data_IF_599079807943
#
_entry.id   IF_599079807943
#
_cell.length_a   1.000
_cell.length_b   1.000
_cell.length_c   1.000
_cell.angle_alpha   90.00
_cell.angle_beta   90.00
_cell.angle_gamma   90.00
#
_symmetry.space_group_name_H-M   'P 1'
#
loop_
_entity.id
_entity.type
_entity.pdbx_description
1 polymer ?
#
# COMPACT_ATOMS: atom_id res chain seq x y z
N UNK A 1 -11.99 51.87 35.50
CA UNK A 1 -12.50 50.25 35.03
C UNK A 1 -11.37 49.61 34.14
N UNK A 2 -10.79 48.67 34.29
CA UNK A 2 -9.58 48.12 33.28
C UNK A 2 -9.88 47.06 33.00
N UNK A 3 -10.40 46.86 31.55
CA UNK A 3 -10.96 45.84 30.88
C UNK A 3 -9.82 44.46 30.99
N UNK A 4 -9.26 43.62 31.76
CA UNK A 4 -8.38 42.40 31.05
C UNK A 4 -9.05 41.79 29.70
N UNK A 5 -8.25 41.64 29.36
CA UNK A 5 -8.46 41.34 27.74
C UNK A 5 -8.02 39.75 28.18
N UNK A 6 -8.69 38.87 28.33
CA UNK A 6 -8.22 37.27 28.47
C UNK A 6 -7.44 36.94 27.15
N UNK A 7 -6.69 36.91 26.64
CA UNK A 7 -5.93 36.03 25.80
C UNK A 7 -6.16 34.25 25.59
N UNK A 8 -7.02 33.42 25.12
CA UNK A 8 -7.49 32.66 24.80
C UNK A 8 -6.01 31.85 24.38
N UNK A 9 -5.32 31.50 24.44
CA UNK A 9 -4.25 30.48 23.55
C UNK A 9 -4.75 29.06 23.37
N UNK A 10 -5.07 29.05 22.28
CA UNK A 10 -5.51 27.34 21.70
C UNK A 10 -4.38 26.43 21.59
N UNK A 11 -3.92 26.35 22.13
CA UNK A 11 -2.22 25.15 21.45
C UNK A 11 -3.06 24.23 20.91
N UNK A 12 -2.86 24.25 19.69
CA UNK A 12 -3.03 23.01 18.54
C UNK A 12 -1.50 22.14 18.82
N UNK A 13 -2.17 20.67 19.61
CA UNK A 13 -1.32 19.64 19.42
C UNK A 13 -1.14 19.18 18.57
N UNK A 14 -0.30 19.78 16.99
CA UNK A 14 -0.23 18.85 15.88
C UNK A 14 0.74 17.46 16.30
N UNK A 15 -0.27 16.77 16.65
CA UNK A 15 0.33 15.52 16.17
C UNK A 15 1.08 14.88 15.05
N UNK A 16 2.75 15.42 15.08
CA UNK A 16 3.48 15.14 13.87
C UNK A 16 3.65 13.50 14.07
N UNK A 17 2.86 12.75 13.68
CA UNK A 17 3.23 11.20 13.34
C UNK A 17 4.53 11.51 12.72
N UNK A 18 5.71 10.85 12.95
CA UNK A 18 6.78 10.47 12.41
C UNK A 18 6.57 9.44 11.18
N UNK A 19 6.88 10.62 10.00
CA UNK A 19 6.42 10.09 8.60
C UNK A 19 7.33 9.29 8.10
N UNK A 20 7.52 8.00 8.11
CA UNK A 20 8.93 6.91 7.55
C UNK A 20 8.88 7.49 6.11
N UNK A 21 7.57 7.47 5.37
CA UNK A 21 8.04 7.62 3.60
C UNK A 21 7.91 9.10 3.41
N UNK A 22 8.80 9.21 2.33
CA UNK A 22 8.95 10.12 1.16
C UNK A 22 8.20 10.89 0.67
N UNK A 23 7.69 11.11 -0.45
CA UNK A 23 7.04 11.73 -1.50
C UNK A 23 6.68 10.12 -2.44
N UNK A 24 5.52 9.93 -2.95
CA UNK A 24 4.86 8.91 -3.15
C UNK A 24 3.82 8.95 -4.67
N UNK A 25 4.00 8.80 -5.57
CA UNK A 25 3.37 8.65 -6.92
C UNK A 25 2.76 7.48 -7.28
N UNK A 26 1.66 7.37 -8.36
CA UNK A 26 1.14 6.13 -9.13
C UNK A 26 0.85 6.50 -10.24
N UNK A 27 0.45 5.73 -11.35
CA UNK A 27 -0.22 6.16 -12.20
C UNK A 27 -0.88 4.48 -12.34
N UNK A 28 -2.06 4.49 -13.35
CA UNK A 28 -3.02 3.34 -13.06
C UNK A 28 -3.43 3.41 -14.63
N UNK A 29 -3.43 2.22 -15.20
CA UNK A 29 -3.65 1.90 -16.69
C UNK A 29 -4.42 0.44 -16.67
N UNK A 30 -5.66 0.65 -17.44
CA UNK A 30 -6.27 2.25 -18.39
C UNK A 30 -6.56 2.93 -17.18
N UNK A 31 -7.16 3.63 -17.17
CA UNK A 31 -7.57 4.82 -15.76
C UNK A 31 -9.54 4.09 -16.03
N UNK A 32 -9.91 4.31 -14.99
CA UNK A 32 -11.42 3.67 -14.47
C UNK A 32 -12.40 4.76 -15.63
N UNK A 33 -14.18 4.26 -15.39
CA UNK A 33 -14.41 3.67 -14.51
C UNK A 33 -13.66 1.97 -15.38
N UNK A 34 -14.36 1.20 -14.48
CA UNK A 34 -13.81 -0.25 -14.38
C UNK A 34 -15.09 -1.10 -14.45
N UNK A 35 -15.26 -2.11 -15.76
CA UNK A 35 -16.46 -2.84 -15.67
C UNK A 35 -15.59 -4.43 -15.39
N UNK A 36 -16.44 -5.30 -15.19
CA UNK A 36 -15.93 -6.68 -14.91
C UNK A 36 -15.41 -7.23 -15.97
N UNK A 37 -14.14 -8.06 -15.56
CA UNK A 37 -13.17 -8.60 -16.49
C UNK A 37 -11.90 -7.58 -16.80
N UNK A 38 -11.85 -6.39 -16.66
CA UNK A 38 -10.92 -5.17 -16.79
C UNK A 38 -9.57 -5.73 -16.37
N UNK A 39 -8.62 -5.51 -16.72
CA UNK A 39 -7.55 -5.48 -16.36
C UNK A 39 -6.90 -4.36 -16.49
N UNK A 40 -6.02 -4.22 -15.71
CA UNK A 40 -5.53 -3.00 -14.79
C UNK A 40 -4.33 -3.18 -13.95
N UNK A 41 -3.18 -2.55 -14.60
CA UNK A 41 -2.12 -2.17 -14.38
C UNK A 41 -1.49 -1.00 -13.50
N UNK A 42 -0.85 -1.51 -12.43
CA UNK A 42 -0.72 -0.13 -11.39
C UNK A 42 0.59 -0.32 -11.15
N UNK A 43 1.43 0.74 -11.51
CA UNK A 43 2.42 1.08 -11.05
C UNK A 43 2.88 1.88 -10.14
N UNK A 44 3.69 2.36 -8.99
CA UNK A 44 3.37 2.94 -7.94
C UNK A 44 5.39 3.24 -7.57
N UNK A 45 5.45 4.31 -6.89
CA UNK A 45 7.07 4.35 -6.53
C UNK A 45 6.63 5.49 -5.15
N UNK A 46 7.93 5.36 -4.20
CA UNK A 46 8.05 5.45 -3.30
C UNK A 46 9.77 6.43 -3.27
N UNK A 47 9.48 7.81 -3.39
CA UNK A 47 10.93 8.38 -3.40
C UNK A 47 11.86 8.06 -2.67
N UNK A 48 11.34 8.11 -1.47
CA UNK A 48 12.52 7.65 -0.34
C UNK A 48 11.71 7.19 0.95
N UNK A 49 12.88 6.28 1.65
CA UNK A 49 11.88 6.05 3.06
C UNK A 49 13.07 6.69 4.47
N UNK A 50 12.95 6.96 5.48
CA UNK A 50 13.46 7.50 6.36
C UNK A 50 13.90 6.17 7.18
N UNK A 51 14.86 5.84 6.92
CA UNK A 51 15.13 5.16 8.30
C UNK A 51 16.76 5.59 9.10
N UNK A 52 16.39 6.90 9.81
CA UNK A 52 17.47 7.68 10.17
C UNK A 52 17.31 7.35 11.85
N UNK A 53 17.80 6.14 12.67
CA UNK A 53 17.79 6.15 14.01
C UNK A 53 15.79 5.66 14.37
N UNK A 54 15.39 4.84 13.42
CA UNK A 54 14.07 4.31 13.50
C UNK A 54 14.07 2.85 12.91
N UNK A 55 13.41 2.64 11.87
CA UNK A 55 13.57 1.27 11.47
C UNK A 55 13.54 0.77 9.77
N UNK A 56 14.73 -0.43 9.24
CA UNK A 56 14.77 -0.04 8.06
C UNK A 56 13.07 -0.65 7.33
N UNK A 57 13.18 0.29 5.84
CA UNK A 57 11.82 -0.63 4.83
C UNK A 57 11.83 -1.92 4.75
N UNK A 58 10.68 -2.47 5.38
CA UNK A 58 10.32 -4.16 4.89
C UNK A 58 9.20 -4.85 4.10
N UNK A 59 8.59 -3.96 4.19
CA UNK A 59 7.32 -4.33 3.21
C UNK A 59 6.60 -2.87 2.19
N UNK A 60 5.58 -3.88 1.36
CA UNK A 60 4.62 -3.08 0.31
C UNK A 60 3.59 -3.89 0.36
N UNK A 61 2.70 -3.53 1.28
CA UNK A 61 1.53 -3.86 0.81
C UNK A 61 0.60 -3.45 -0.08
N UNK A 62 -0.53 -4.38 -0.96
CA UNK A 62 -1.48 -3.61 -1.39
C UNK A 62 -3.43 -4.11 -0.58
N UNK A 63 -3.27 -2.70 -0.58
CA UNK A 63 -4.47 -2.75 0.19
C UNK A 63 -6.04 -2.25 -0.43
N UNK A 64 -6.64 -3.10 -1.17
CA UNK A 64 -7.16 -3.76 -1.96
C UNK A 64 -8.68 -3.94 -1.98
N UNK A 65 -9.51 -3.45 -2.53
CA UNK A 65 -11.10 -3.58 -2.21
C UNK A 65 -11.70 -4.65 -2.73
N UNK A 66 -12.94 -5.21 -2.36
CA UNK A 66 -13.69 -6.61 -2.81
C UNK A 66 -13.74 -6.53 -3.92
N UNK A 67 -13.49 -6.09 -5.19
CA UNK A 67 -13.95 -6.30 -6.49
C UNK A 67 -12.66 -6.82 -7.15
N UNK A 68 -11.62 -6.57 -6.51
CA UNK A 68 -10.24 -7.17 -7.32
C UNK A 68 -9.99 -8.76 -6.95
N UNK A 69 -9.85 -9.54 -8.14
CA UNK A 69 -9.63 -10.99 -8.33
C UNK A 69 -8.22 -11.44 -7.92
N UNK A 70 -7.83 -11.54 -6.31
CA UNK A 70 -6.54 -11.62 -6.22
C UNK A 70 -6.01 -12.74 -6.34
N UNK A 71 -6.13 -13.74 -7.09
CA UNK A 71 -5.40 -14.70 -7.80
C UNK A 71 -5.28 -14.39 -9.17
N UNK A 72 -5.54 -13.41 -9.81
CA UNK A 72 -5.00 -12.67 -10.73
C UNK A 72 -3.61 -11.86 -10.45
N UNK A 73 -3.56 -11.43 -9.38
CA UNK A 73 -2.53 -10.20 -8.94
C UNK A 73 -1.14 -10.93 -9.80
N UNK A 74 -0.68 -10.23 -10.71
CA UNK A 74 0.57 -10.94 -11.13
C UNK A 74 1.49 -9.30 -11.02
N UNK A 75 2.54 -9.72 -9.24
CA UNK A 75 3.57 -8.25 -9.45
C UNK A 75 4.98 -8.63 -10.48
N UNK A 76 5.18 -7.98 -10.82
CA UNK A 76 6.54 -7.76 -12.06
C UNK A 76 7.01 -6.72 -11.66
N UNK A 77 8.68 -7.14 -11.90
CA UNK A 77 10.10 -6.38 -11.40
C UNK A 77 10.46 -6.83 -9.38
N UNK A 78 11.09 -6.09 -8.86
CA UNK A 78 11.35 -6.13 -7.93
C UNK A 78 11.24 -4.61 -7.27
N UNK A 79 10.92 -4.33 -5.82
CA UNK A 79 10.63 -2.78 -5.37
C UNK A 79 12.08 -1.79 -5.53
N UNK A 80 13.06 -2.27 -5.93
CA UNK A 80 14.52 -2.20 -6.40
C UNK A 80 15.98 -1.86 -5.72
N UNK A 81 16.66 -1.12 -4.93
CA UNK A 81 17.92 -1.25 -4.41
C UNK A 81 17.84 -1.91 -2.75
N UNK A 82 18.87 -2.65 -2.60
CA UNK A 82 18.65 -3.62 -1.49
C UNK A 82 19.67 -2.61 -0.29
N UNK A 83 20.52 -1.77 -0.86
CA UNK A 83 21.46 -0.28 -0.18
C UNK A 83 22.27 -1.46 0.45
N UNK A 84 22.87 -2.44 -0.27
CA UNK A 84 23.82 -3.03 0.27
C UNK A 84 23.60 -4.22 1.27
N UNK A 85 22.24 -3.98 1.58
CA UNK A 85 22.08 -5.32 2.69
C UNK A 85 21.88 -6.38 2.13
N UNK A 86 22.55 -7.66 3.05
CA UNK A 86 22.10 -9.16 2.55
C UNK A 86 21.12 -9.54 2.21
N UNK A 87 20.23 -10.29 1.05
CA UNK A 87 18.75 -10.31 0.68
C UNK A 87 18.15 -9.78 -0.32
N UNK A 88 16.92 -10.12 -0.25
CA UNK A 88 16.17 -9.95 -1.81
C UNK A 88 14.65 -9.73 -1.61
N UNK A 89 13.78 -9.04 -2.26
CA UNK A 89 12.56 -8.59 -2.22
C UNK A 89 11.70 -9.90 -2.79
N UNK A 90 10.98 -10.36 -2.36
CA UNK A 90 9.95 -11.60 -2.29
C UNK A 90 8.83 -11.08 -2.25
N UNK A 91 7.43 -11.11 -3.86
CA UNK A 91 6.14 -10.98 -3.43
C UNK A 91 5.57 -11.99 -2.99
N UNK A 92 4.84 -12.03 -1.54
CA UNK A 92 4.19 -12.82 -0.90
C UNK A 92 2.66 -12.28 -1.18
N UNK A 93 1.81 -13.40 -0.81
CA UNK A 93 0.12 -13.23 -0.89
C UNK A 93 -0.17 -13.03 0.84
N UNK A 94 0.73 -13.75 1.29
CA UNK A 94 0.62 -13.83 2.48
C UNK A 94 1.26 -13.95 3.49
N UNK A 95 1.60 -12.94 4.55
CA UNK A 95 2.75 -13.56 5.34
C UNK A 95 2.18 -13.35 6.83
N UNK A 96 2.56 -13.49 7.96
CA UNK A 96 2.31 -13.00 9.29
C UNK A 96 3.67 -13.03 9.95
N UNK A 97 3.82 -11.78 10.17
CA UNK A 97 5.56 -11.20 10.52
C UNK A 97 5.34 -11.61 12.33
N UNK A 98 6.62 -11.55 12.68
CA UNK A 98 6.56 -12.24 14.19
C UNK A 98 5.53 -11.51 15.43
N UNK A 99 5.56 -10.11 15.26
CA UNK A 99 4.78 -9.59 16.17
C UNK A 99 3.24 -9.77 15.88
N UNK A 100 2.98 -10.84 14.74
CA UNK A 100 1.76 -11.62 14.54
C UNK A 100 0.85 -10.33 13.61
N UNK A 101 0.94 -9.57 13.44
CA UNK A 101 0.61 -9.01 11.52
C UNK A 101 0.60 -9.46 10.55
N UNK A 102 -0.36 -9.89 10.36
CA UNK A 102 -0.84 -10.09 9.06
C UNK A 102 -0.58 -9.37 7.81
N UNK A 103 0.25 -9.94 6.70
CA UNK A 103 0.52 -8.47 5.34
C UNK A 103 0.14 -9.83 4.62
N UNK A 104 0.00 -8.63 3.18
CA UNK A 104 -0.57 -9.70 1.90
C UNK A 104 -1.86 -9.05 0.99
N UNK A 105 -1.76 -8.97 -0.16
CA UNK A 105 -0.71 -9.32 -1.04
C UNK A 105 0.16 -8.41 -1.10
N UNK A 106 1.46 -8.45 -1.35
CA UNK A 106 2.71 -7.26 -1.52
C UNK A 106 4.28 -7.74 -1.77
N UNK A 107 5.11 -6.95 -1.54
CA UNK A 107 6.37 -7.44 -1.79
C UNK A 107 6.91 -7.35 0.02
N UNK A 108 7.58 -8.09 0.29
CA UNK A 108 8.63 -7.95 1.39
C UNK A 108 10.24 -8.46 1.39
N UNK A 109 10.79 -7.60 2.20
CA UNK A 109 11.96 -8.03 2.07
C UNK A 109 12.56 -9.02 3.01
N UNK A 110 12.84 -10.42 2.58
CA UNK A 110 13.67 -11.00 2.77
C UNK A 110 15.35 -10.99 3.53
N UNK A 111 15.56 -10.91 4.45
CA UNK A 111 17.01 -10.41 5.11
C UNK A 111 17.88 -11.94 4.96
N UNK A 112 19.48 -11.87 3.93
CA UNK A 112 19.53 -13.26 4.02
C UNK A 112 20.27 -13.51 5.72
N UNK A 113 20.46 -12.25 6.64
CA UNK A 113 21.08 -12.90 8.24
C UNK A 113 19.92 -12.81 9.19
N UNK A 114 18.83 -12.47 9.09
CA UNK A 114 17.62 -12.30 10.33
C UNK A 114 16.71 -12.42 9.19
N UNK A 115 15.81 -13.07 9.42
CA UNK A 115 14.31 -13.00 8.25
C UNK A 115 13.95 -12.01 8.33
N UNK A 116 13.67 -11.12 9.36
CA UNK A 116 12.11 -10.21 9.79
C UNK A 116 13.23 -8.84 9.57
N UNK A 117 14.31 -8.40 9.18
CA UNK A 117 14.85 -7.75 8.92
C UNK A 117 14.49 -6.93 7.71
N UNK A 118 14.37 -5.24 7.63
CA UNK A 118 14.54 -4.88 6.49
C UNK A 118 15.52 -4.73 5.97
N UNK A 119 15.46 -3.81 4.59
CA UNK A 119 17.09 -3.16 4.06
C UNK A 119 17.39 -1.76 4.73
N UNK A 120 18.50 -1.42 4.58
CA UNK A 120 19.08 -0.10 4.96
C UNK A 120 19.35 0.84 3.12
N UNK A 121 18.61 0.33 2.37
CA UNK A 121 18.20 1.23 1.21
C UNK A 121 17.20 2.51 1.73
N UNK A 122 17.46 3.60 1.17
CA UNK A 122 16.36 4.42 1.43
C UNK A 122 15.61 4.92 0.43
N UNK A 123 15.78 4.10 -0.88
CA UNK A 123 14.93 4.24 -2.33
C UNK A 123 15.69 4.94 -3.54
N UNK A 124 15.66 5.28 -4.33
CA UNK A 124 14.38 5.35 -4.51
C UNK A 124 13.17 3.71 -4.57
N UNK A 125 12.21 3.27 -4.42
CA UNK A 125 11.45 1.54 -4.51
C UNK A 125 10.39 1.92 -5.69
N UNK A 126 10.16 0.95 -6.65
CA UNK A 126 9.04 1.01 -7.63
C UNK A 126 8.50 -0.18 -7.63
N UNK A 127 7.30 -0.51 -7.19
CA UNK A 127 6.59 -1.41 -7.88
C UNK A 127 5.88 -1.38 -9.01
N UNK A 128 4.76 -2.94 -9.63
CA UNK A 128 4.34 -2.78 -10.54
C UNK A 128 3.46 -4.01 -10.29
N UNK A 129 2.01 -3.84 -10.67
CA UNK A 129 1.19 -5.63 -10.30
C UNK A 129 0.29 -4.81 -11.13
N UNK A 130 -0.28 -6.17 -12.04
CA UNK A 130 -1.54 -6.57 -12.69
C UNK A 130 -2.35 -7.25 -12.32
N UNK A 131 -3.53 -6.77 -12.08
CA UNK A 131 -5.10 -7.27 -11.71
C UNK A 131 -5.75 -7.15 -12.34
N UNK A 132 -7.33 -7.88 -12.19
CA UNK A 132 -8.14 -8.09 -12.77
C UNK A 132 -9.55 -8.25 -11.97
N UNK A 133 -10.59 -6.96 -12.50
CA UNK A 133 -11.92 -6.96 -12.04
C UNK A 133 -12.69 -8.16 -11.61
N UNK A 134 -12.75 -8.59 -10.68
CA UNK A 134 -14.06 -9.30 -10.72
C UNK A 134 -15.12 -9.92 -11.41
N UNK A 135 -15.47 -10.99 -11.94
CA UNK A 135 -16.76 -10.91 -12.29
C UNK A 135 -17.78 -10.84 -11.72
N UNK A 136 -18.62 -9.85 -11.81
CA UNK A 136 -19.66 -9.63 -10.73
C UNK A 136 -21.29 -9.05 -10.69
N UNK A 137 -22.23 -9.09 -10.67
CA UNK A 137 -23.30 -8.32 -11.13
C UNK A 137 -23.57 -7.23 -10.50
N UNK A 138 -22.96 -7.12 -8.67
CA UNK A 138 -23.07 -6.43 -7.73
C UNK A 138 -22.00 -4.71 -7.75
N UNK A 139 -22.39 -4.06 -7.49
CA UNK A 139 -20.97 -3.09 -7.44
C UNK A 139 -20.05 -3.78 -6.14
N UNK A 140 -19.03 -3.82 -6.10
CA UNK A 140 -17.78 -4.08 -5.45
C UNK A 140 -17.18 -2.63 -5.45
N UNK A 141 -16.58 -2.76 -4.41
CA UNK A 141 -14.99 -1.46 -3.84
C UNK A 141 -14.19 -1.99 -4.57
N UNK A 142 -13.22 -0.96 -5.24
CA UNK A 142 -12.27 -1.12 -6.39
C UNK A 142 -11.41 -0.14 -5.77
N UNK A 143 -10.79 0.09 -4.37
CA UNK A 143 -9.88 0.73 -3.46
C UNK A 143 -8.70 0.30 -4.04
N UNK A 144 -7.67 0.64 -4.44
CA UNK A 144 -6.24 0.99 -4.09
C UNK A 144 -5.44 1.08 -3.54
N UNK A 145 -4.96 0.69 -2.58
CA UNK A 145 -4.02 1.53 -1.85
C UNK A 145 -2.53 0.95 -1.51
N UNK A 146 -1.78 1.56 -1.03
CA UNK A 146 -0.16 1.05 -0.25
C UNK A 146 0.42 1.31 0.77
N UNK A 147 0.69 -0.05 1.22
CA UNK A 147 0.82 0.77 3.33
C UNK A 147 2.53 0.60 2.92
N UNK A 148 2.97 1.32 3.16
CA UNK A 148 4.44 1.07 3.96
C UNK A 148 5.02 0.93 5.32
N UNK A 149 5.53 -0.37 5.12
CA UNK A 149 6.04 -0.80 6.50
C UNK A 149 7.82 -0.99 6.78
N UNK A 150 7.86 -0.32 8.17
CA UNK A 150 9.11 -0.90 8.49
C UNK A 150 9.42 -2.27 9.33
N UNK A 151 10.56 -2.71 9.44
CA UNK A 151 10.95 -4.05 10.00
C UNK A 151 10.73 -4.08 11.43
N UNK A 152 10.50 -2.99 12.23
CA UNK A 152 10.11 -2.87 13.64
C UNK A 152 11.34 -3.16 14.46
N UNK A 153 12.45 -3.86 14.45
CA UNK A 153 13.32 -4.26 14.70
C UNK A 153 14.95 -3.86 14.67
N UNK A 154 14.89 -3.02 13.72
CA UNK A 154 16.34 -2.27 13.35
C UNK A 154 16.30 -0.80 13.56
N UNK A 155 17.18 -0.13 13.80
CA UNK A 155 17.71 1.49 14.11
C UNK A 155 17.12 1.47 15.91
N UNK A 156 16.69 2.45 16.34
CA UNK A 156 16.31 2.80 17.63
C UNK A 156 15.23 2.52 17.99
N UNK A 157 14.73 1.36 17.53
CA UNK A 157 13.01 0.98 17.85
C UNK A 157 12.89 -0.40 18.59
N UNK A 158 13.01 -0.02 20.12
CA UNK A 158 12.88 -1.42 20.92
C UNK A 158 11.23 -1.84 21.27
N UNK A 159 10.28 -0.87 21.09
CA UNK A 159 9.41 -0.52 21.57
C UNK A 159 7.82 -1.90 20.42
N UNK A 160 8.37 -1.99 19.15
CA UNK A 160 6.74 -2.75 18.64
C UNK A 160 6.19 -1.98 17.85
N UNK A 161 6.26 -0.64 18.13
CA UNK A 161 5.93 0.58 17.17
C UNK A 161 6.43 0.18 15.74
N UNK A 162 5.70 -0.34 15.13
CA UNK A 162 6.02 -0.48 13.51
C UNK A 162 6.08 1.31 12.82
N UNK A 163 6.72 1.63 11.67
CA UNK A 163 6.43 2.54 11.13
C UNK A 163 5.29 2.35 10.23
N UNK A 164 4.35 2.09 10.09
CA UNK A 164 3.54 2.00 9.00
C UNK A 164 3.07 3.28 8.76
N UNK A 165 2.70 4.10 7.70
CA UNK A 165 2.29 5.38 7.28
C UNK A 165 0.79 4.59 6.67
N UNK A 166 -0.69 5.72 6.92
CA UNK A 166 -1.48 5.46 6.07
C UNK A 166 -1.64 4.96 4.51
N UNK A 167 -2.43 4.32 3.98
CA UNK A 167 -2.16 3.71 2.72
C UNK A 167 -2.37 4.79 2.00
N UNK A 168 -1.36 4.78 0.77
CA UNK A 168 -1.10 5.95 -0.15
C UNK A 168 -2.24 5.47 -1.43
N UNK A 169 -3.41 6.32 -1.15
CA UNK A 169 -4.98 5.87 -2.08
C UNK A 169 -3.69 6.33 -3.72
N UNK A 170 -4.38 4.87 -4.23
CA UNK A 170 -3.88 4.82 -5.62
C UNK A 170 -5.12 4.95 -6.72
N UNK A 171 -6.39 4.37 -6.17
CA UNK A 171 -7.57 4.54 -6.89
C UNK A 171 -8.44 4.09 -5.99
N UNK A 172 -10.21 5.12 -6.11
CA UNK A 172 -10.91 4.73 -5.00
C UNK A 172 -12.25 4.91 -6.20
N UNK A 173 -13.04 3.60 -6.03
CA UNK A 173 -14.12 3.55 -7.29
C UNK A 173 -15.32 2.49 -6.95
N UNK A 174 -15.95 1.97 -7.52
CA UNK A 174 -16.73 0.60 -7.61
C UNK A 174 -16.73 -0.03 -8.90
N UNK A 175 -16.94 -1.62 -9.17
CA UNK A 175 -17.01 -2.16 -10.45
C UNK A 175 -18.48 -1.08 -11.14
N UNK A 176 -18.74 -1.18 -12.29
CA UNK A 176 -19.65 -0.29 -12.95
C UNK A 176 -20.58 -2.52 -13.49
N UNK A 177 -21.46 -2.59 -12.76
CA UNK A 177 -21.97 -3.58 -13.02
C UNK A 177 -22.57 -3.48 -15.23
N UNK A 178 -21.96 -4.15 -16.01
CA UNK A 178 -22.81 -4.24 -17.13
C UNK A 178 -23.98 -4.60 -17.10
N UNK A 179 -24.96 -3.51 -17.94
CA UNK A 179 -26.31 -3.48 -18.27
C UNK A 179 -26.46 -4.89 -18.93
N UNK A 180 -27.30 -5.08 -17.85
CA UNK A 180 -28.04 -6.93 -18.73
C UNK A 180 -28.92 -5.52 -20.26
N UNK A 181 -28.57 -6.04 -20.86
CA UNK A 181 -29.19 -5.37 -22.64
C UNK A 181 -30.38 -7.18 -22.65
N UNK A 182 -31.50 -6.75 -22.13
CA UNK A 182 -32.56 -7.61 -22.01
C UNK A 182 -32.66 -7.63 -23.77
N UNK A 183 -32.32 -9.13 -24.59
CA UNK A 183 -32.65 -9.11 -25.69
C UNK A 183 -33.92 -9.11 -26.02
N UNK A 184 -34.67 -8.41 -26.69
CA UNK A 184 -36.23 -8.94 -26.56
C UNK A 184 -36.66 -10.29 -27.05
N UNK A 185 -36.62 -11.36 -26.27
CA UNK A 185 -37.05 -12.99 -27.01
C UNK A 185 -38.78 -12.31 -27.14
N UNK A 186 -38.70 -12.39 -28.48
CA UNK A 186 -39.65 -12.10 -29.35
C UNK A 186 -40.23 -14.01 -29.07
N UNK A 187 -41.47 -13.91 -28.37
CA UNK A 187 -41.76 -15.33 -28.27
C UNK A 187 -43.09 -15.41 -29.17
N UNK A 188 -42.90 -16.07 -30.79
CA UNK A 188 -43.55 -16.39 -31.79
C UNK A 188 -44.68 -17.72 -31.11
#
# INVERSE_FOLDING_TARGET
MRKAITILCILFSFNVYSQCVGPQSSTISPLGPYQPGDVVTVNYTLSSFSQVNVNWIHAFELDLGSGWMQNTIVASGNPGNIGGSSGYWLWDNQHTFPSGLNFGPGWRFVHGVVANWGTVSTGPFSISVTMTVKQTCNPEDLHIGVIVYGDCQTGGWNNGACCSDPAYSVYQGNVQPTPITTSNINHY
#
